data_IF_505551490465
#
_entry.id   IF_505551490465
#
_cell.length_a   1.000
_cell.length_b   1.000
_cell.length_c   1.000
_cell.angle_alpha   90.00
_cell.angle_beta   90.00
_cell.angle_gamma   90.00
#
_symmetry.space_group_name_H-M   'P 1'
#
loop_
_entity.id
_entity.type
_entity.pdbx_description
1 polymer ?
#
# COMPACT_ATOMS: atom_id res chain seq x y z
N UNK A 1 1.13 36.28 -26.79
CA UNK A 1 1.00 36.50 -25.68
C UNK A 1 1.59 35.95 -24.51
N UNK A 2 2.08 36.52 -23.47
CA UNK A 2 3.19 36.69 -23.13
C UNK A 2 2.97 36.01 -21.35
N UNK A 3 4.25 34.53 -21.42
CA UNK A 3 3.79 33.30 -20.29
C UNK A 3 4.27 34.30 -18.75
N UNK A 4 3.10 34.40 -17.97
CA UNK A 4 3.58 34.50 -17.04
C UNK A 4 4.15 32.91 -16.48
N UNK A 5 5.31 33.30 -16.29
CA UNK A 5 5.86 31.82 -15.65
C UNK A 5 5.74 32.15 -13.94
N UNK A 6 5.26 30.51 -13.82
CA UNK A 6 5.68 29.77 -12.54
C UNK A 6 5.11 30.78 -11.02
N UNK A 7 3.93 31.36 -10.86
CA UNK A 7 3.83 31.60 -9.20
C UNK A 7 3.49 30.26 -8.49
N UNK A 8 3.99 29.67 -7.19
CA UNK A 8 4.10 28.50 -6.90
C UNK A 8 2.55 29.16 -6.32
N UNK A 9 1.73 27.52 -6.47
CA UNK A 9 0.25 27.65 -6.47
C UNK A 9 -0.08 28.13 -5.05
N UNK A 10 -0.45 29.29 -4.77
CA UNK A 10 -0.70 30.05 -3.40
C UNK A 10 -2.54 29.54 -3.14
N UNK A 11 -2.14 28.61 -2.22
CA UNK A 11 -3.39 27.82 -2.31
C UNK A 11 -4.47 28.66 -1.43
N UNK A 12 -5.53 29.34 -1.94
CA UNK A 12 -6.70 30.45 -1.54
C UNK A 12 -7.16 29.29 0.12
N UNK A 13 -7.44 30.53 1.04
CA UNK A 13 -8.16 30.29 2.45
C UNK A 13 -9.34 29.61 1.89
N UNK A 14 -10.07 29.30 1.00
CA UNK A 14 -11.02 28.53 0.69
C UNK A 14 -10.85 27.21 0.06
N UNK A 15 -9.57 26.68 -0.18
CA UNK A 15 -9.19 25.55 -0.82
C UNK A 15 -8.67 24.74 0.89
N UNK A 16 -7.70 25.65 1.17
CA UNK A 16 -7.42 25.28 2.79
C UNK A 16 -8.64 24.89 3.64
N UNK A 17 -9.16 25.82 3.84
CA UNK A 17 -10.71 25.26 4.67
C UNK A 17 -11.29 24.09 4.61
N UNK A 18 -11.33 23.78 2.59
CA UNK A 18 -11.96 22.84 2.24
C UNK A 18 -10.77 21.34 2.62
N UNK A 19 -9.46 21.39 2.34
CA UNK A 19 -8.71 20.64 2.47
C UNK A 19 -9.05 20.41 4.07
N UNK A 20 -9.05 20.66 5.03
CA UNK A 20 -9.23 20.62 6.36
C UNK A 20 -10.33 20.08 6.88
N UNK A 21 -12.27 20.51 6.27
CA UNK A 21 -12.80 19.90 6.50
C UNK A 21 -12.75 18.32 5.60
N UNK A 22 -12.49 18.23 4.49
CA UNK A 22 -11.93 16.80 3.92
C UNK A 22 -10.86 15.64 4.80
N UNK A 23 -10.89 16.45 5.81
CA UNK A 23 -9.35 15.29 6.46
C UNK A 23 -8.07 15.17 5.71
N UNK A 24 -7.63 16.03 4.43
CA UNK A 24 -6.68 16.07 3.22
C UNK A 24 -6.02 17.68 3.62
N UNK A 25 -5.57 18.15 4.69
CA UNK A 25 -4.82 19.28 4.86
C UNK A 25 -3.52 19.00 5.09
N UNK A 26 -2.33 20.09 4.79
CA UNK A 26 -0.95 19.70 4.70
C UNK A 26 -0.69 19.28 6.68
N UNK A 27 -0.97 19.73 7.51
CA UNK A 27 -0.63 19.09 8.60
C UNK A 27 -1.26 17.59 8.97
N UNK A 28 -2.26 17.28 8.23
CA UNK A 28 -2.77 15.85 7.89
C UNK A 28 -1.30 14.97 7.31
N UNK A 29 -1.06 15.67 6.51
CA UNK A 29 0.20 14.86 5.53
C UNK A 29 1.66 14.82 6.11
N UNK A 30 1.47 15.54 6.92
CA UNK A 30 2.63 16.16 8.15
C UNK A 30 2.31 14.94 9.64
N UNK A 31 1.08 14.95 9.60
CA UNK A 31 0.70 14.15 10.71
C UNK A 31 1.17 12.31 10.82
N UNK A 32 0.77 11.98 9.18
CA UNK A 32 0.66 10.69 8.45
C UNK A 32 2.43 10.20 8.23
N UNK A 33 3.42 11.26 7.92
CA UNK A 33 4.43 11.35 7.65
C UNK A 33 5.25 10.95 9.12
N UNK A 34 5.21 11.85 10.43
CA UNK A 34 5.54 11.70 11.34
C UNK A 34 4.95 9.87 12.05
N UNK A 35 3.32 9.27 11.74
CA UNK A 35 3.59 8.41 12.12
C UNK A 35 4.15 7.26 11.20
N UNK A 36 4.16 7.39 10.14
CA UNK A 36 5.20 6.10 9.64
C UNK A 36 6.62 6.39 9.84
N UNK A 37 7.14 7.46 10.23
CA UNK A 37 8.90 7.50 10.39
C UNK A 37 8.52 6.70 11.72
N UNK A 38 7.36 6.90 12.91
CA UNK A 38 7.79 6.24 14.47
C UNK A 38 7.97 4.83 13.61
N UNK A 39 7.11 4.43 13.31
CA UNK A 39 6.84 2.82 13.04
C UNK A 39 8.06 2.27 12.05
N UNK A 40 8.84 3.37 11.35
CA UNK A 40 9.16 2.32 10.25
C UNK A 40 10.91 2.66 11.05
N UNK A 41 11.59 3.43 11.76
CA UNK A 41 12.43 3.84 12.49
C UNK A 41 13.06 2.55 13.41
N UNK A 42 12.15 1.65 13.99
CA UNK A 42 12.26 0.46 14.64
C UNK A 42 12.89 -0.87 13.89
N UNK A 43 12.29 -0.77 12.80
CA UNK A 43 12.18 -1.92 11.37
C UNK A 43 14.05 -1.71 11.05
N UNK A 44 14.28 -3.31 11.11
CA UNK A 44 15.41 -3.85 10.32
C UNK A 44 14.76 -3.87 8.73
N UNK A 45 15.50 -3.53 7.44
CA UNK A 45 15.52 -3.07 5.65
C UNK A 45 15.48 -4.74 5.40
N UNK A 46 15.61 -5.20 5.99
CA UNK A 46 15.49 -7.06 4.83
C UNK A 46 14.02 -7.48 5.46
N UNK A 47 13.98 -8.02 3.81
CA UNK A 47 12.77 -9.22 3.81
C UNK A 47 12.63 -10.32 4.30
N UNK A 48 12.27 -9.98 5.25
CA UNK A 48 12.38 -11.58 6.22
C UNK A 48 11.35 -12.66 5.92
N UNK A 49 10.43 -11.87 4.73
CA UNK A 49 9.20 -13.53 4.13
C UNK A 49 10.09 -13.40 2.99
N UNK A 50 11.59 -13.18 2.57
CA UNK A 50 11.89 -13.52 0.58
C UNK A 50 11.45 -14.77 0.82
N UNK A 51 10.75 -14.80 -0.44
CA UNK A 51 10.16 -16.29 -1.22
C UNK A 51 8.92 -17.05 -0.25
N UNK A 52 8.55 -16.32 1.30
CA UNK A 52 7.38 -17.13 1.33
C UNK A 52 6.34 -16.57 1.50
N UNK A 53 6.72 -14.98 1.14
CA UNK A 53 5.41 -13.49 1.45
C UNK A 53 4.47 -14.01 0.27
N UNK A 54 4.51 -14.63 -0.58
CA UNK A 54 3.23 -14.31 -1.57
C UNK A 54 2.50 -15.40 -1.04
N UNK A 55 2.86 -16.76 -0.38
CA UNK A 55 1.91 -17.48 0.34
C UNK A 55 1.22 -17.45 1.29
N UNK A 56 2.19 -16.28 2.33
CA UNK A 56 1.88 -15.91 3.46
C UNK A 56 0.92 -14.81 3.47
N UNK A 57 0.66 -14.22 2.19
CA UNK A 57 -0.23 -12.68 2.06
C UNK A 57 -1.48 -13.62 1.55
N UNK A 58 -1.73 -14.22 0.96
CA UNK A 58 -2.43 -15.06 0.01
C UNK A 58 -3.14 -16.06 1.64
N UNK A 59 -2.62 -16.80 2.34
CA UNK A 59 -3.65 -17.26 3.57
C UNK A 59 -3.61 -16.65 4.27
N UNK A 60 -2.95 -15.26 4.63
CA UNK A 60 -3.65 -14.19 5.31
C UNK A 60 -5.21 -13.63 4.43
N UNK A 61 -5.10 -13.18 3.35
CA UNK A 61 -6.38 -13.10 2.61
C UNK A 61 -7.67 -13.62 2.47
N UNK A 62 -6.82 -15.08 2.76
CA UNK A 62 -8.15 -16.50 2.94
C UNK A 62 -8.78 -16.33 4.36
N UNK A 63 -8.05 -15.94 5.37
CA UNK A 63 -8.10 -15.68 6.54
C UNK A 63 -8.72 -14.67 6.67
N UNK A 64 -8.69 -13.61 6.31
CA UNK A 64 -9.52 -12.18 6.01
C UNK A 64 -10.68 -12.60 5.77
N UNK A 65 -10.85 -12.51 4.63
CA UNK A 65 -12.27 -13.12 4.10
C UNK A 65 -13.08 -14.02 5.05
N UNK A 66 -12.33 -15.42 5.33
CA UNK A 66 -13.02 -16.35 5.87
C UNK A 66 -13.77 -15.41 7.59
N UNK A 67 -13.48 -14.37 7.98
CA UNK A 67 -13.73 -14.06 9.14
C UNK A 67 -14.16 -12.49 8.48
N UNK A 68 -14.64 -12.46 7.43
CA UNK A 68 -15.53 -11.06 7.14
C UNK A 68 -14.66 -9.76 7.13
N UNK A 69 -13.36 -9.68 7.68
CA UNK A 69 -12.65 -8.57 7.31
C UNK A 69 -12.65 -7.74 6.04
N UNK A 70 -12.97 -6.45 6.01
CA UNK A 70 -12.64 -5.67 4.66
C UNK A 70 -11.33 -5.96 3.97
N UNK A 71 -11.52 -5.30 3.02
CA UNK A 71 -10.10 -4.97 2.53
C UNK A 71 -9.04 -4.05 2.91
N UNK A 72 -9.46 -3.43 3.63
CA UNK A 72 -8.49 -2.43 4.54
C UNK A 72 -7.64 -3.19 5.60
N UNK A 73 -8.89 -3.97 6.07
CA UNK A 73 -8.15 -5.07 7.29
C UNK A 73 -6.99 -5.75 7.00
N UNK A 74 -7.24 -5.98 6.05
CA UNK A 74 -6.19 -7.02 5.29
C UNK A 74 -4.85 -6.00 5.06
N UNK A 75 -5.10 -5.28 4.27
CA UNK A 75 -4.11 -3.98 4.55
C UNK A 75 -3.29 -3.96 5.53
N UNK A 76 -4.14 -4.16 7.09
CA UNK A 76 -3.37 -3.33 8.52
C UNK A 76 -3.10 -4.59 8.45
N UNK A 77 -3.42 -5.58 8.89
CA UNK A 77 -2.60 -7.25 8.75
C UNK A 77 -1.35 -7.47 8.28
N UNK A 78 -1.40 -6.83 6.94
CA UNK A 78 0.04 -7.10 6.55
C UNK A 78 0.85 -6.30 6.75
N UNK A 79 0.92 -4.74 7.15
CA UNK A 79 1.39 -3.67 7.70
C UNK A 79 1.73 -3.93 9.11
N UNK A 80 1.07 -4.82 9.83
CA UNK A 80 1.54 -5.20 11.03
C UNK A 80 2.03 -6.43 11.30
N UNK A 81 2.27 -7.11 10.46
CA UNK A 81 2.98 -8.23 9.82
C UNK A 81 4.34 -7.72 9.49
N UNK A 82 4.82 -6.82 9.06
CA UNK A 82 6.06 -6.40 8.29
C UNK A 82 6.57 -6.03 9.31
N UNK A 83 5.74 -5.00 9.91
CA UNK A 83 6.26 -4.25 11.87
C UNK A 83 6.73 -5.05 12.33
N UNK A 84 6.03 -5.81 12.62
CA UNK A 84 6.37 -6.75 13.67
C UNK A 84 7.55 -8.06 13.44
N UNK A 85 7.72 -8.36 11.98
CA UNK A 85 9.09 -9.18 11.56
C UNK A 85 10.42 -8.12 11.55
N UNK A 86 9.97 -7.27 11.22
CA UNK A 86 11.00 -6.27 10.90
C UNK A 86 11.42 -5.73 12.35
N UNK A 87 10.95 -6.08 13.73
CA UNK A 87 11.52 -5.66 14.79
C UNK A 87 11.70 -6.94 15.99
N UNK A 88 11.12 -8.16 15.53
CA UNK A 88 11.28 -9.65 15.91
C UNK A 88 12.80 -10.00 16.01
N UNK A 89 13.39 -9.61 14.50
CA UNK A 89 14.73 -9.48 14.38
C UNK A 89 14.44 -11.24 13.37
N UNK A 90 14.49 -12.54 14.40
CA UNK A 90 14.50 -13.85 13.62
C UNK A 90 13.57 -14.06 13.51
N UNK A 91 13.27 -14.96 11.86
CA UNK A 91 11.95 -15.39 11.32
C UNK A 91 11.81 -16.81 12.21
N UNK A 92 11.20 -17.28 13.03
CA UNK A 92 10.97 -18.63 13.30
C UNK A 92 9.81 -19.77 12.50
N UNK A 93 10.16 -20.08 11.22
CA UNK A 93 9.65 -19.90 10.26
C UNK A 93 8.24 -20.98 11.30
N UNK A 94 8.69 -21.87 11.83
CA UNK A 94 7.64 -23.04 12.25
C UNK A 94 6.56 -22.02 12.77
N UNK A 95 6.35 -20.99 13.57
CA UNK A 95 5.48 -20.48 13.97
C UNK A 95 4.54 -19.37 13.40
N UNK A 96 5.47 -19.21 12.13
CA UNK A 96 4.99 -17.96 10.96
C UNK A 96 3.36 -17.89 10.74
N UNK A 97 2.50 -19.53 10.76
CA UNK A 97 1.13 -19.75 10.70
C UNK A 97 0.44 -18.91 11.80
N UNK A 98 1.02 -19.43 13.11
CA UNK A 98 0.64 -18.87 13.88
C UNK A 98 0.45 -17.32 14.21
N UNK A 99 1.26 -17.11 13.94
CA UNK A 99 1.86 -15.01 13.86
C UNK A 99 0.45 -14.61 12.73
N UNK A 100 0.50 -15.24 11.66
CA UNK A 100 -0.54 -14.95 10.59
C UNK A 100 -1.62 -14.89 11.20
N UNK A 101 -2.60 -15.75 11.98
CA UNK A 101 -3.69 -15.81 12.65
C UNK A 101 -4.01 -14.59 13.61
N UNK A 102 -2.87 -14.72 14.49
CA UNK A 102 -2.75 -13.82 15.56
C UNK A 102 -2.84 -12.45 15.14
N UNK A 103 -2.31 -11.90 13.98
CA UNK A 103 -2.16 -10.73 13.07
C UNK A 103 -3.77 -10.71 13.27
N UNK A 104 -4.28 -11.18 12.20
CA UNK A 104 -5.50 -11.27 11.60
C UNK A 104 -6.39 -11.29 12.58
N UNK A 105 -6.43 -11.71 13.53
CA UNK A 105 -7.02 -11.89 14.79
C UNK A 105 -7.10 -10.42 15.51
N UNK A 106 -5.96 -10.00 16.25
CA UNK A 106 -5.37 -8.57 16.52
C UNK A 106 -6.12 -7.30 15.43
N UNK A 107 -6.13 -7.68 14.43
CA UNK A 107 -7.07 -6.49 13.54
C UNK A 107 -8.08 -6.56 13.63
N UNK A 108 -9.00 -7.93 13.50
CA UNK A 108 -10.50 -8.13 13.70
C UNK A 108 -10.86 -7.34 14.90
N UNK A 109 -10.05 -7.46 16.30
CA UNK A 109 -10.03 -6.96 17.18
C UNK A 109 -9.90 -5.60 17.24
N UNK A 110 -9.04 -4.89 16.55
CA UNK A 110 -8.99 -3.65 16.48
C UNK A 110 -10.15 -2.95 15.80
N UNK A 111 -10.00 -3.11 14.53
CA UNK A 111 -11.64 -2.64 13.85
C UNK A 111 -12.91 -3.03 14.38
N UNK A 112 -13.40 -4.25 14.10
CA UNK A 112 -14.39 -5.05 14.65
C UNK A 112 -15.20 -4.50 15.63
N UNK A 113 -16.52 -4.19 15.22
CA UNK A 113 -17.12 -4.28 16.04
C UNK A 113 -17.86 -5.45 16.88
N UNK A 114 -17.55 -4.70 18.90
CA UNK A 114 -18.36 -5.70 19.72
C UNK A 114 -19.20 -7.27 19.07
N UNK A 115 -20.37 -7.01 18.86
CA UNK A 115 -20.56 -7.58 17.70
C UNK A 115 -20.49 -8.73 16.96
N UNK A 116 -19.40 -8.29 16.33
CA UNK A 116 -18.29 -9.76 15.27
C UNK A 116 -17.67 -10.20 15.58
N UNK A 117 -17.15 -10.09 17.30
CA UNK A 117 -16.31 -10.35 17.73
C UNK A 117 -17.16 -11.83 18.36
N UNK A 118 -18.38 -12.22 18.91
CA UNK A 118 -18.44 -13.14 18.67
C UNK A 118 -19.26 -14.64 17.79
N UNK A 119 -18.57 -14.31 16.65
CA UNK A 119 -18.84 -14.60 15.52
C UNK A 119 -18.33 -16.11 15.31
N UNK A 120 -16.59 -15.92 15.64
CA UNK A 120 -15.42 -16.84 15.42
C UNK A 120 -15.34 -17.06 16.62
N UNK A 121 -15.22 -18.64 16.61
CA UNK A 121 -14.74 -19.38 17.48
C UNK A 121 -12.86 -19.75 17.51
N UNK A 122 -12.43 -19.77 18.82
CA UNK A 122 -11.03 -20.53 18.56
C UNK A 122 -10.90 -21.28 17.56
N UNK A 123 -11.54 -22.70 17.28
CA UNK A 123 -11.03 -23.64 17.08
C UNK A 123 -11.01 -23.08 15.49
N UNK A 124 -11.66 -22.25 14.64
CA UNK A 124 -11.65 -21.95 13.32
C UNK A 124 -10.83 -21.11 13.00
N UNK A 125 -10.16 -19.90 13.77
CA UNK A 125 -8.80 -19.69 13.86
C UNK A 125 -7.47 -20.63 13.48
N UNK A 126 -7.61 -21.17 14.54
CA UNK A 126 -6.37 -22.34 14.81
C UNK A 126 -6.64 -23.33 13.29
N UNK A 127 -7.60 -24.04 12.93
CA UNK A 127 -8.21 -24.38 11.58
C UNK A 127 -7.34 -23.52 10.59
N UNK A 128 -7.56 -22.05 10.33
CA UNK A 128 -6.87 -21.46 9.67
C UNK A 128 -5.06 -21.54 9.85
N UNK A 129 -4.40 -21.25 11.14
CA UNK A 129 -3.34 -21.87 11.40
C UNK A 129 -2.63 -23.24 10.46
N UNK A 130 -3.30 -24.28 10.84
CA UNK A 130 -3.19 -25.48 10.53
C UNK A 130 -3.00 -25.57 8.79
N UNK A 131 -4.15 -25.09 8.28
CA UNK A 131 -4.21 -24.85 6.64
C UNK A 131 -3.18 -24.09 6.04
N UNK A 132 -2.38 -23.16 6.90
CA UNK A 132 -1.08 -22.64 6.20
C UNK A 132 -0.03 -23.27 6.72
N UNK A 133 0.02 -23.89 7.75
CA UNK A 133 0.98 -24.52 8.52
C UNK A 133 1.00 -25.80 7.58
N UNK A 134 0.67 -26.62 6.71
CA UNK A 134 0.24 -27.69 5.79
C UNK A 134 0.72 -27.28 4.25
N UNK A 135 0.48 -25.86 3.99
CA UNK A 135 0.28 -25.36 2.43
C UNK A 135 2.33 -25.27 2.41
N UNK A 136 2.12 -24.66 3.72
CA UNK A 136 3.95 -24.58 3.52
C UNK A 136 4.58 -25.65 3.93
N UNK A 137 4.59 -26.76 4.86
CA UNK A 137 5.13 -28.33 4.52
C UNK A 137 4.68 -28.58 2.94
N UNK A 138 4.01 -28.42 2.09
CA UNK A 138 3.72 -29.03 0.79
C UNK A 138 4.56 -28.52 -0.08
N UNK A 139 5.37 -27.40 0.02
CA UNK A 139 6.17 -26.37 -0.71
C UNK A 139 7.52 -26.27 0.15
N UNK A 140 7.74 -27.71 0.84
CA UNK A 140 9.01 -28.48 1.71
C UNK A 140 9.27 -27.16 2.84
N UNK A 141 8.63 -26.48 3.59
CA UNK A 141 8.91 -25.97 4.80
C UNK A 141 9.07 -26.99 5.57
N UNK A 142 10.40 -26.86 6.62
CA UNK A 142 10.24 -27.86 8.08
C UNK A 142 8.70 -27.35 9.17
N UNK A 143 8.30 -27.81 9.35
CA UNK A 143 7.33 -27.99 10.38
C UNK A 143 7.09 -28.37 11.86
N UNK A 144 7.73 -28.03 12.96
CA UNK A 144 7.79 -28.72 13.91
C UNK A 144 6.66 -29.25 14.58
N UNK A 145 5.59 -28.79 14.52
CA UNK A 145 4.10 -29.28 15.13
C UNK A 145 2.94 -28.78 14.45
N UNK A 146 2.01 -28.83 13.91
CA UNK A 146 0.69 -28.51 13.53
C UNK A 146 0.14 -28.54 14.77
N UNK A 147 0.12 -28.81 16.05
CA UNK A 147 -0.51 -28.90 17.18
C UNK A 147 -0.49 -27.39 18.05
N UNK A 148 -1.03 -26.37 17.59
CA UNK A 148 -1.77 -24.96 17.87
C UNK A 148 -3.17 -24.63 18.88
N UNK A 149 -2.50 -24.39 19.74
CA UNK A 149 -3.72 -23.96 21.00
C UNK A 149 -3.94 -23.07 21.01
N UNK A 150 -5.53 -22.30 21.57
CA UNK A 150 -5.40 -21.12 21.61
C UNK A 150 -4.92 -20.24 22.82
N UNK A 151 -4.38 -21.13 24.14
CA UNK A 151 -3.05 -20.33 24.52
C UNK A 151 -1.95 -19.58 23.87
N UNK A 152 -1.34 -20.73 23.30
CA UNK A 152 -0.63 -20.26 22.14
C UNK A 152 -1.45 -18.67 21.37
N UNK A 153 -2.16 -19.31 20.28
CA UNK A 153 -2.38 -18.08 20.33
C UNK A 153 -2.31 -16.68 21.25
N UNK A 154 -3.11 -17.01 22.05
CA UNK A 154 -3.58 -15.79 22.96
C UNK A 154 -2.10 -15.07 23.24
N UNK A 155 -1.54 -15.93 23.56
CA UNK A 155 0.31 -15.75 23.92
C UNK A 155 0.91 -14.60 22.84
N UNK A 156 1.23 -15.45 21.39
CA UNK A 156 1.02 -14.56 20.27
C UNK A 156 0.70 -13.11 19.84
N UNK A 157 -0.37 -12.89 19.98
CA UNK A 157 -1.05 -12.06 20.33
C UNK A 157 -0.45 -10.91 21.18
N UNK A 158 -0.44 -11.34 22.65
CA UNK A 158 0.41 -10.49 23.22
C UNK A 158 2.07 -10.03 22.81
N UNK A 159 2.44 -11.32 22.62
CA UNK A 159 3.87 -11.02 21.81
C UNK A 159 4.27 -9.99 21.06
N UNK A 160 2.98 -9.92 20.25
CA UNK A 160 3.06 -9.18 19.03
C UNK A 160 2.80 -7.57 19.61
N UNK A 161 1.86 -7.36 19.91
CA UNK A 161 1.99 -6.02 20.27
C UNK A 161 2.40 -5.87 21.31
N UNK A 162 3.23 -6.54 22.24
CA UNK A 162 4.71 -6.18 23.31
C UNK A 162 5.73 -5.64 22.21
N UNK A 163 5.94 -6.40 21.47
CA UNK A 163 6.95 -6.29 20.37
C UNK A 163 6.63 -5.03 19.48
N UNK A 164 5.14 -4.70 19.21
CA UNK A 164 5.23 -3.32 18.65
C UNK A 164 4.77 -1.96 19.66
N UNK A 165 4.92 -2.44 20.39
CA UNK A 165 4.51 -1.06 21.51
C UNK A 165 3.17 -0.70 21.37
N UNK A 166 2.28 -1.85 21.43
CA UNK A 166 0.42 -1.52 20.93
C UNK A 166 0.61 -0.74 20.12
N UNK A 167 1.43 0.05 19.16
CA UNK A 167 0.98 0.23 17.94
C UNK A 167 1.10 -0.26 16.69
N UNK A 168 -0.61 -1.08 15.90
CA UNK A 168 -0.65 -1.64 15.17
C UNK A 168 -1.68 -0.54 14.11
N UNK A 169 -1.44 0.68 14.40
CA UNK A 169 -2.19 1.14 13.32
C UNK A 169 -1.39 2.41 12.80
N UNK A 170 -0.43 1.95 11.48
CA UNK A 170 0.41 2.15 10.38
C UNK A 170 0.17 3.02 9.34
N UNK A 171 0.54 4.31 9.16
CA UNK A 171 0.16 4.80 8.02
C UNK A 171 0.08 3.80 6.53
N UNK A 172 -1.25 3.43 5.89
CA UNK A 172 -1.12 2.25 4.71
C UNK A 172 -0.34 3.41 3.50
N UNK A 173 -0.67 2.62 2.43
CA UNK A 173 -0.31 2.84 1.11
C UNK A 173 -1.57 3.43 0.97
N UNK A 174 -2.76 3.00 0.75
CA UNK A 174 -4.21 3.07 0.72
C UNK A 174 -4.36 4.26 1.22
N UNK A 175 -3.91 5.00 2.73
CA UNK A 175 -4.52 6.20 3.20
C UNK A 175 -3.64 6.92 2.70
N UNK A 176 -2.29 7.28 2.52
CA UNK A 176 -1.68 8.30 1.52
C UNK A 176 -2.61 8.48 0.02
N UNK A 177 -2.69 7.45 -0.72
CA UNK A 177 -2.85 7.40 -2.08
C UNK A 177 -4.69 8.16 -1.75
N UNK A 178 -5.54 7.68 -1.15
CA UNK A 178 -6.57 8.49 -1.10
C UNK A 178 -6.56 9.77 -0.26
N UNK A 179 -5.46 9.93 0.57
CA UNK A 179 -5.60 11.88 0.81
C UNK A 179 -5.03 12.14 -0.19
N UNK A 180 -3.93 11.67 -1.22
CA UNK A 180 -3.35 12.62 -2.37
C UNK A 180 -4.93 12.50 -3.25
N UNK A 181 -5.50 11.40 -3.46
CA UNK A 181 -6.67 11.53 -4.77
C UNK A 181 -7.59 12.82 -4.23
N UNK A 182 -8.06 12.94 -2.85
CA UNK A 182 -8.61 13.41 -2.37
C UNK A 182 -8.31 15.04 -2.33
N UNK A 183 -7.34 15.38 -2.10
CA UNK A 183 -6.14 16.43 -2.44
C UNK A 183 -6.44 17.08 -3.52
N UNK A 184 -6.26 16.57 -4.30
CA UNK A 184 -6.11 16.56 -6.35
C UNK A 184 -7.64 17.56 -6.84
N UNK A 185 -8.78 16.09 -5.92
CA UNK A 185 -9.97 16.31 -6.64
C UNK A 185 -10.71 17.98 -6.01
N UNK A 186 -10.06 18.21 -4.05
CA UNK A 186 -10.06 19.56 -3.83
C UNK A 186 -9.68 20.69 -4.42
N UNK A 187 -8.23 20.25 -5.18
CA UNK A 187 -7.59 21.46 -5.21
C UNK A 187 -7.75 21.91 -7.11
N UNK A 188 -8.75 20.64 -7.74
CA UNK A 188 -9.37 20.75 -9.13
C UNK A 188 -10.45 21.12 -9.07
N UNK A 189 -11.10 21.57 -7.58
CA UNK A 189 -12.65 21.61 -7.84
C UNK A 189 -13.69 20.53 -8.42
N UNK A 190 -12.94 19.47 -8.01
CA UNK A 190 -14.13 18.37 -8.46
C UNK A 190 -14.12 17.83 -9.95
N UNK A 191 -13.27 19.08 -10.70
CA UNK A 191 -13.52 18.53 -12.08
C UNK A 191 -13.05 17.48 -13.03
N UNK A 192 -12.34 16.95 -12.30
CA UNK A 192 -11.26 15.31 -12.76
C UNK A 192 -11.90 14.08 -12.10
N UNK A 193 -12.64 14.51 -11.54
CA UNK A 193 -13.34 12.98 -9.83
C UNK A 193 -13.23 12.21 -10.96
N UNK A 194 -13.93 11.73 -11.98
CA UNK A 194 -13.94 10.80 -12.57
C UNK A 194 -12.75 10.12 -13.44
N UNK A 195 -11.71 10.48 -13.60
CA UNK A 195 -10.29 10.31 -13.85
C UNK A 195 -9.89 10.09 -12.15
N UNK A 196 -9.75 10.77 -11.29
CA UNK A 196 -9.25 10.11 -10.22
C UNK A 196 -9.86 9.01 -9.34
N UNK A 197 -10.70 8.78 -9.73
CA UNK A 197 -11.38 7.88 -9.48
C UNK A 197 -11.31 6.24 -9.79
N UNK A 198 -11.00 6.49 -11.15
CA UNK A 198 -10.30 5.24 -11.76
C UNK A 198 -9.12 5.42 -11.41
N UNK A 199 -8.05 5.93 -11.63
CA UNK A 199 -6.77 6.11 -11.26
C UNK A 199 -6.32 5.54 -8.99
N UNK A 200 -7.70 5.56 -8.54
CA UNK A 200 -7.31 5.06 -7.38
C UNK A 200 -7.99 3.58 -7.45
N UNK A 201 -8.98 3.15 -8.20
CA UNK A 201 -9.41 1.89 -8.38
C UNK A 201 -7.90 1.52 -8.65
N UNK A 202 -7.46 1.65 -9.80
CA UNK A 202 -6.11 1.20 -10.81
C UNK A 202 -4.87 1.24 -10.11
N UNK A 203 -5.03 2.19 -9.14
CA UNK A 203 -3.15 2.12 -7.75
C UNK A 203 -3.63 1.26 -6.90
N UNK A 204 -5.08 1.05 -6.39
CA UNK A 204 -5.70 -0.04 -5.38
C UNK A 204 -4.48 -1.46 -5.74
N UNK A 205 -5.16 -1.74 -7.14
CA UNK A 205 -5.00 -2.91 -7.88
C UNK A 205 -3.36 -3.02 -7.48
N UNK A 206 -2.32 -2.11 -8.16
CA UNK A 206 -1.21 -2.44 -7.99
C UNK A 206 -0.91 -2.39 -6.87
N UNK A 207 -0.98 -1.50 -5.67
CA UNK A 207 -0.82 -1.53 -4.27
C UNK A 207 -1.12 -2.87 -3.36
N UNK A 208 -1.87 -3.75 -4.29
CA UNK A 208 -2.10 -5.33 -3.61
C UNK A 208 -1.39 -5.72 -4.09
N UNK A 209 -0.28 -6.04 -5.20
CA UNK A 209 0.41 -6.55 -6.21
C UNK A 209 1.59 -5.99 -5.49
N UNK A 210 2.11 -5.15 -5.49
CA UNK A 210 3.00 -4.73 -4.44
C UNK A 210 3.78 -5.33 -3.23
N UNK A 211 2.51 -5.21 -2.45
CA UNK A 211 2.22 -5.77 -1.36
C UNK A 211 2.74 -7.45 -1.56
N UNK A 212 2.42 -8.12 -1.99
CA UNK A 212 3.46 -9.68 -2.49
C UNK A 212 4.79 -9.51 -2.72
N UNK A 213 5.55 -8.26 -3.13
CA UNK A 213 6.60 -8.80 -3.21
C UNK A 213 7.49 -7.80 -2.79
N UNK A 214 7.01 -6.46 -2.12
CA UNK A 214 7.55 -5.76 -1.23
C UNK A 214 7.13 -5.35 0.22
N UNK A 215 7.91 -5.92 1.32
CA UNK A 215 7.62 -5.25 2.39
C UNK A 215 7.68 -3.66 2.99
N UNK A 216 6.95 -3.37 3.35
CA UNK A 216 6.74 -2.16 3.83
C UNK A 216 7.92 -1.90 5.20
N UNK A 217 8.90 -1.40 4.54
CA UNK A 217 10.03 -0.92 5.25
C UNK A 217 10.88 0.74 5.29
N UNK A 218 11.62 1.44 6.07
CA UNK A 218 12.36 2.14 5.82
C UNK A 218 13.08 2.89 4.17
N UNK A 219 13.76 1.38 3.69
CA UNK A 219 13.97 1.51 2.70
C UNK A 219 12.64 1.61 0.91
N UNK A 220 11.65 1.35 1.74
CA UNK A 220 10.51 1.09 0.70
C UNK A 220 9.13 1.56 1.38
N UNK A 221 8.87 3.10 2.25
CA UNK A 221 7.85 3.41 2.98
C UNK A 221 6.91 3.61 2.38
N UNK A 222 6.04 2.72 2.34
CA UNK A 222 4.38 3.13 2.17
C UNK A 222 3.96 4.14 1.43
N UNK A 223 3.98 5.53 1.62
CA UNK A 223 3.94 7.24 1.53
C UNK A 223 4.86 6.74 -0.07
N UNK A 224 5.62 6.81 -0.13
CA UNK A 224 6.55 6.63 -1.69
C UNK A 224 5.88 5.46 -2.78
N UNK A 225 5.39 4.73 -2.22
CA UNK A 225 5.03 3.69 -3.26
C UNK A 225 3.25 4.30 -3.44
N UNK A 226 2.30 5.13 -2.58
CA UNK A 226 1.28 5.79 -2.82
C UNK A 226 1.42 6.60 -4.10
N UNK A 227 2.54 7.48 -3.46
CA UNK A 227 3.40 8.84 -4.54
C UNK A 227 3.34 8.48 -5.91
N UNK A 228 4.14 7.58 -5.97
CA UNK A 228 4.35 6.82 -7.75
C UNK A 228 2.97 6.19 -8.10
N UNK A 229 2.69 5.35 -7.82
CA UNK A 229 1.09 4.80 -8.13
C UNK A 229 0.18 6.12 -8.35
N UNK A 230 0.28 6.92 -7.74
CA UNK A 230 -1.18 7.89 -7.90
C UNK A 230 -0.45 8.68 -9.26
N UNK A 231 0.95 9.23 -9.22
CA UNK A 231 1.44 9.65 -9.92
C UNK A 231 1.57 9.05 -11.96
N UNK A 232 1.53 7.87 -11.32
CA UNK A 232 1.43 6.62 -12.51
C UNK A 232 -0.03 6.67 -13.25
N UNK A 233 -0.76 6.84 -12.36
CA UNK A 233 -2.08 6.77 -12.50
C UNK A 233 -2.74 8.49 -13.38
N UNK A 234 -2.01 9.33 -12.93
CA UNK A 234 -2.15 10.49 -13.41
C UNK A 234 -2.05 10.38 -15.38
N UNK A 235 -0.54 9.94 -15.46
CA UNK A 235 -0.32 9.55 -16.65
C UNK A 235 -1.18 8.50 -17.39
N UNK A 236 -1.37 7.55 -17.12
CA UNK A 236 -2.42 6.33 -17.48
C UNK A 236 -3.15 7.28 -17.85
N UNK A 237 -4.10 7.66 -16.98
CA UNK A 237 -5.53 8.50 -17.29
C UNK A 237 -5.51 10.09 -18.45
N UNK A 238 -4.13 10.61 -18.87
CA UNK A 238 -3.54 11.53 -19.63
C UNK A 238 -3.70 12.77 -19.39
N UNK A 239 -3.76 12.94 -17.75
CA UNK A 239 -4.03 14.41 -17.25
C UNK A 239 -2.83 14.88 -17.09
N UNK A 240 -1.38 13.89 -17.00
CA UNK A 240 -0.27 14.41 -17.43
C UNK A 240 0.64 13.46 -18.86
N UNK A 241 0.99 14.39 -19.29
CA UNK A 241 2.44 13.65 -20.29
C UNK A 241 3.14 13.23 -19.17
N UNK A 242 3.52 11.34 -20.18
CA UNK A 242 4.62 10.66 -19.55
C UNK A 242 6.33 11.62 -18.91
N UNK A 243 6.35 12.02 -19.82
CA UNK A 243 8.01 12.62 -20.03
C UNK A 243 8.02 13.85 -18.65
N UNK A 244 7.04 14.50 -18.29
CA UNK A 244 6.59 15.24 -17.20
C UNK A 244 7.28 14.24 -15.83
N UNK A 245 6.87 13.17 -15.59
CA UNK A 245 7.52 12.32 -14.15
C UNK A 245 8.61 11.51 -14.73
N UNK A 246 9.61 11.62 -15.69
CA UNK A 246 10.64 11.00 -16.15
C UNK A 246 11.28 11.89 -15.36
N UNK A 247 12.80 11.07 -14.70
CA UNK A 247 13.65 10.99 -13.82
C UNK A 247 14.79 11.66 -14.76
N UNK A 248 15.80 12.43 -14.40
CA UNK A 248 16.61 12.93 -15.89
C UNK A 248 17.80 12.24 -16.12
N UNK A 249 18.06 10.69 -15.44
CA UNK A 249 18.80 10.06 -15.49
C UNK A 249 18.47 8.57 -16.60
N UNK A 250 16.81 8.82 -16.66
CA UNK A 250 16.29 7.34 -16.86
C UNK A 250 15.86 7.89 -18.75
N UNK A 251 16.29 7.16 -19.33
CA UNK A 251 16.31 7.28 -20.88
C UNK A 251 14.96 7.55 -21.08
N UNK A 252 14.61 7.99 -22.32
CA UNK A 252 13.00 8.41 -22.76
C UNK A 252 12.99 7.54 -23.51
N UNK A 253 13.38 6.71 -23.83
CA UNK A 253 13.17 5.61 -24.98
C UNK A 253 12.78 4.30 -23.73
N UNK A 254 13.43 4.13 -22.68
CA UNK A 254 12.83 3.19 -21.73
C UNK A 254 11.27 3.51 -20.86
N UNK A 255 11.61 4.65 -21.13
CA UNK A 255 10.64 5.27 -20.02
C UNK A 255 9.04 5.12 -20.86
N UNK A 256 8.96 5.61 -22.05
CA UNK A 256 8.26 5.36 -22.93
C UNK A 256 7.36 4.18 -22.81
N UNK A 257 8.55 3.21 -23.35
CA UNK A 257 8.69 1.86 -23.64
C UNK A 257 7.72 1.14 -22.39
N UNK A 258 8.24 1.21 -21.13
CA UNK A 258 7.26 1.24 -20.02
C UNK A 258 6.05 1.47 -19.74
N UNK A 259 5.43 2.65 -19.90
CA UNK A 259 4.07 2.83 -20.38
C UNK A 259 2.97 2.36 -21.09
N UNK A 260 3.82 1.95 -22.44
CA UNK A 260 3.45 1.44 -23.40
C UNK A 260 3.29 -0.06 -23.14
N UNK A 261 4.52 -0.32 -22.37
CA UNK A 261 3.68 -1.96 -22.29
C UNK A 261 2.77 -2.11 -20.86
N UNK A 262 2.69 -0.97 -19.74
CA UNK A 262 1.36 -1.46 -19.33
C UNK A 262 -0.16 -0.83 -19.82
N UNK A 263 0.47 0.27 -20.77
CA UNK A 263 -0.60 0.28 -21.20
C UNK A 263 -1.46 -0.84 -22.36
N UNK A 264 -0.89 -1.72 -22.74
CA UNK A 264 -0.99 -2.51 -24.03
C UNK A 264 -1.81 -3.58 -22.69
N UNK A 265 -1.41 -3.87 -21.99
CA UNK A 265 -1.87 -4.81 -20.25
C UNK A 265 -2.48 -4.78 -19.98
N UNK A 266 -3.17 -2.99 -20.15
CA UNK A 266 -4.65 -2.63 -19.49
C UNK A 266 -5.62 -1.66 -19.91
N UNK A 267 -6.52 -1.75 -19.82
CA UNK A 267 -7.37 -1.32 -20.59
C UNK A 267 -7.06 0.75 -20.03
N UNK A 268 -6.80 1.14 -20.57
CA UNK A 268 -6.54 2.87 -20.39
C UNK A 268 -7.86 3.64 -20.79
N UNK A 269 -8.38 4.29 -20.07
CA UNK A 269 -9.35 5.24 -19.81
C UNK A 269 -8.85 6.32 -20.65
N UNK A 270 -8.86 7.01 -21.76
CA UNK A 270 -8.65 7.87 -22.15
C UNK A 270 -9.57 9.08 -21.96
N UNK A 271 -8.77 10.15 -20.72
CA UNK A 271 -10.02 11.47 -20.13
C UNK A 271 -9.32 12.64 -21.17
N UNK A 272 -10.07 13.88 -21.31
CA UNK A 272 -9.46 14.94 -21.85
C UNK A 272 -8.45 15.36 -21.07
N UNK A 273 -7.11 15.52 -21.47
CA UNK A 273 -5.99 15.78 -21.18
C UNK A 273 -6.14 17.31 -19.85
N UNK A 274 -5.32 17.17 -19.25
CA UNK A 274 -5.10 18.48 -18.28
C UNK A 274 -4.47 19.26 -19.75
N UNK A 275 -4.94 20.21 -20.10
CA UNK A 275 -4.20 21.56 -20.95
C UNK A 275 -3.61 22.40 -20.40
N UNK A 276 -2.40 22.76 -19.69
CA UNK A 276 -2.06 24.52 -19.51
C UNK A 276 -0.46 23.79 -18.83
N UNK A 277 0.05 25.28 -18.36
CA UNK A 277 1.55 25.40 -18.30
C UNK A 277 1.60 24.94 -16.88
N UNK A 278 0.64 24.51 -16.05
CA UNK A 278 0.69 24.55 -14.35
C UNK A 278 0.76 23.45 -13.93
N UNK A 279 0.72 22.39 -14.25
CA UNK A 279 0.57 21.06 -13.66
C UNK A 279 1.50 20.61 -12.47
N UNK A 280 2.47 20.55 -12.28
CA UNK A 280 3.19 20.81 -11.04
C UNK A 280 3.51 21.41 -9.92
N UNK A 281 3.05 22.89 -9.99
CA UNK A 281 2.71 23.39 -9.16
C UNK A 281 1.17 22.53 -8.51
N UNK A 282 0.51 21.93 -8.73
CA UNK A 282 -0.66 21.51 -8.55
C UNK A 282 -0.56 20.27 -7.97
N UNK A 283 0.47 19.31 -8.43
CA UNK A 283 0.66 17.55 -8.30
C UNK A 283 1.73 18.09 -6.85
N UNK A 284 2.60 19.31 -6.58
CA UNK A 284 3.10 19.14 -5.62
C UNK A 284 2.58 19.81 -4.20
N UNK A 285 1.66 20.86 -4.55
CA UNK A 285 0.58 21.22 -3.62
C UNK A 285 -0.17 20.09 -3.01
N UNK A 286 -0.70 18.90 -3.71
CA UNK A 286 -1.14 17.63 -3.79
C UNK A 286 -0.43 16.98 -2.38
N UNK A 287 0.60 17.03 -2.92
CA UNK A 287 1.35 15.86 -2.90
C UNK A 287 2.29 16.13 -1.57
N UNK A 288 2.46 17.46 -1.16
CA UNK A 288 3.80 18.11 -0.26
C UNK A 288 5.11 17.61 -0.21
N UNK A 289 5.40 17.22 -2.30
CA UNK A 289 6.14 16.87 -2.37
C UNK A 289 7.47 17.33 -3.46
N UNK A 290 8.36 17.34 -3.65
CA UNK A 290 9.34 18.03 -4.47
C UNK A 290 9.30 17.56 -5.83
N UNK A 291 9.47 18.23 -6.75
CA UNK A 291 9.74 17.50 -8.57
C UNK A 291 10.87 16.11 -8.25
N UNK A 292 11.71 16.10 -7.69
CA UNK A 292 12.48 15.26 -7.55
C UNK A 292 11.74 13.58 -6.97
N UNK A 293 11.07 13.61 -5.88
CA UNK A 293 10.63 12.95 -4.91
C UNK A 293 9.07 12.75 -5.99
N UNK A 294 8.69 13.03 -6.78
CA UNK A 294 7.62 12.94 -7.34
C UNK A 294 8.30 11.90 -8.78
N UNK A 295 9.12 12.40 -9.49
CA UNK A 295 10.05 11.45 -10.84
C UNK A 295 10.40 10.07 -10.21
N UNK A 296 11.34 10.08 -9.22
CA UNK A 296 12.18 9.05 -8.39
C UNK A 296 10.60 7.89 -8.06
N UNK A 297 10.09 8.43 -6.98
CA UNK A 297 8.88 7.40 -6.78
C UNK A 297 7.89 6.79 -8.04
N UNK A 298 7.50 7.58 -8.80
CA UNK A 298 7.20 7.15 -9.63
C UNK A 298 7.62 6.42 -11.32
N UNK A 299 9.05 6.60 -10.91
CA UNK A 299 9.91 5.22 -11.60
C UNK A 299 9.99 4.23 -10.47
N UNK A 300 10.51 4.18 -9.58
CA UNK A 300 10.25 3.41 -8.54
C UNK A 300 9.04 2.48 -8.66
N UNK A 301 7.92 3.02 -8.60
CA UNK A 301 6.45 2.37 -8.66
C UNK A 301 6.48 1.51 -9.98
N UNK A 302 6.96 1.84 -11.24
CA UNK A 302 7.01 1.83 -12.67
C UNK A 302 7.95 0.33 -13.03
N UNK A 303 8.87 0.70 -12.22
CA UNK A 303 10.18 -0.29 -12.55
C UNK A 303 9.35 -1.71 -11.85
N UNK A 304 9.10 -1.36 -10.24
CA UNK A 304 8.68 -2.45 -9.71
C UNK A 304 7.03 -3.09 -10.51
N UNK A 305 6.21 -2.76 -10.79
CA UNK A 305 5.09 -2.87 -11.42
C UNK A 305 5.74 -4.15 -12.92
N UNK A 306 6.61 -3.29 -13.47
CA UNK A 306 6.88 -3.74 -14.75
C UNK A 306 7.11 -5.40 -14.36
N UNK A 307 8.32 -5.06 -13.35
CA UNK A 307 9.22 -6.16 -13.21
C UNK A 307 8.45 -7.84 -12.43
N UNK A 308 7.13 -7.11 -11.70
CA UNK A 308 5.85 -8.03 -11.09
C UNK A 308 5.21 -8.49 -12.10
N UNK A 309 4.79 -8.01 -13.49
CA UNK A 309 4.20 -8.64 -14.64
C UNK A 309 5.06 -9.02 -15.56
N UNK A 310 6.39 -9.26 -15.34
CA UNK A 310 7.40 -10.57 -15.73
C UNK A 310 7.85 -11.81 -15.13
N UNK A 311 7.72 -11.60 -13.62
CA UNK A 311 8.36 -12.76 -12.44
C UNK A 311 7.00 -13.16 -12.61
N UNK A 312 5.56 -12.89 -11.95
CA UNK A 312 4.47 -13.21 -11.68
C UNK A 312 3.16 -13.03 -12.49
N UNK A 313 2.95 -13.54 -13.72
CA UNK A 313 1.99 -14.25 -14.44
C UNK A 313 1.07 -13.93 -13.29
N UNK A 314 0.85 -15.22 -12.91
CA UNK A 314 0.05 -15.71 -11.83
C UNK A 314 -0.50 -15.16 -10.54
N UNK A 315 0.35 -14.07 -10.26
CA UNK A 315 -0.30 -13.09 -9.28
C UNK A 315 -1.05 -11.87 -10.15
N UNK A 316 -1.25 -11.48 -11.21
CA UNK A 316 -1.95 -10.50 -11.51
C UNK A 316 -3.68 -11.87 -12.02
N UNK A 317 -3.96 -12.45 -12.24
CA UNK A 317 -5.05 -13.42 -11.87
C UNK A 317 -5.48 -13.19 -10.53
N UNK A 318 -4.82 -13.30 -9.89
CA UNK A 318 -5.37 -13.24 -8.32
C UNK A 318 -5.75 -11.96 -7.81
N UNK A 319 -4.97 -10.74 -8.44
CA UNK A 319 -5.71 -9.63 -7.75
C UNK A 319 -6.79 -9.54 -8.41
N UNK A 320 -7.30 -9.77 -9.71
CA UNK A 320 -8.53 -9.58 -9.88
C UNK A 320 -10.01 -10.14 -9.06
N UNK A 321 -9.46 -10.92 -8.26
CA UNK A 321 -10.46 -11.82 -7.03
C UNK A 321 -10.51 -11.41 -6.21
#
# INVERSE_FOLDING_TARGET
>A
MNGHLLDPLVLTKDFEDSLHRYGASNERLEQLLQEEKEVLESATPEDVLAGLRPMVLQGMMVLSSYHRLDQDSWYTAVSVLDSYLAKAGELDVSKLPLTCVAVVRLVKKFHGNVADQFGSTSAQWLDGARQLAKAMQDQGHQMESLEFTEIMLSQHEIDILEVLQWQIDAPLLQQWLSTYCQRFNILTDHKHETAVSWVKTRAMYFARLLLFVEASSSRSPPREFALGLFCLGLVWSQLLPADCLRPEKVPSAYWVAGFQELSQRHRVQTMPPLFGASFYPLIQATTASSSCELQEATHRALVKILVLGAQHPALLMLAVA
#
